data_IF_107443214888
#
_entry.id   IF_107443214888
#
_cell.length_a   1.000
_cell.length_b   1.000
_cell.length_c   1.000
_cell.angle_alpha   90.00
_cell.angle_beta   90.00
_cell.angle_gamma   90.00
#
_symmetry.space_group_name_H-M   'P 1'
#
loop_
_entity.id
_entity.type
_entity.pdbx_description
1 polymer ?
#
# COMPACT_ATOMS: atom_id res chain seq x y z
N UNK A 1 8.26 5.84 23.12
CA UNK A 1 8.21 4.83 21.90
C UNK A 1 9.77 4.64 21.65
N UNK A 2 9.91 3.47 21.21
CA UNK A 2 10.91 2.57 20.16
C UNK A 2 10.40 1.46 19.31
N UNK A 3 10.97 1.57 18.71
CA UNK A 3 10.95 0.97 17.08
C UNK A 3 12.02 0.40 16.18
N UNK A 4 11.48 -0.96 16.02
CA UNK A 4 13.37 -2.04 15.60
C UNK A 4 12.28 -2.66 14.25
N UNK A 5 13.23 -2.22 13.24
CA UNK A 5 12.82 -3.03 11.31
C UNK A 5 13.99 -4.26 11.85
N UNK A 6 13.19 -5.52 10.98
CA UNK A 6 14.05 -6.79 10.93
C UNK A 6 13.83 -7.47 9.95
N UNK A 7 14.99 -8.08 9.94
CA UNK A 7 14.72 -8.77 8.19
C UNK A 7 15.22 -10.23 7.95
N UNK A 8 14.72 -10.58 7.73
CA UNK A 8 15.25 -12.94 7.28
C UNK A 8 15.43 -12.69 5.64
N UNK A 9 16.01 -12.98 5.18
CA UNK A 9 16.71 -14.35 3.96
C UNK A 9 16.89 -15.43 4.19
N UNK A 10 16.56 -16.19 5.21
CA UNK A 10 16.71 -17.36 5.48
C UNK A 10 15.65 -18.35 4.42
N UNK A 11 16.24 -18.93 3.88
CA UNK A 11 15.75 -20.31 2.83
C UNK A 11 14.74 -21.14 3.12
N UNK A 12 14.04 -20.92 4.79
CA UNK A 12 13.21 -21.55 4.88
C UNK A 12 12.33 -20.82 5.92
N UNK A 13 10.80 -20.83 5.87
CA UNK A 13 10.04 -20.46 6.68
C UNK A 13 10.12 -20.49 8.32
N UNK A 14 10.44 -21.49 8.34
CA UNK A 14 10.99 -21.72 10.36
C UNK A 14 12.11 -21.09 10.35
N UNK A 15 13.19 -21.11 9.55
CA UNK A 15 14.97 -19.97 9.89
C UNK A 15 14.31 -18.85 9.84
N UNK A 16 13.68 -18.54 9.00
CA UNK A 16 13.10 -17.02 8.92
C UNK A 16 12.65 -16.45 10.47
N UNK A 17 11.12 -17.22 10.49
CA UNK A 17 10.90 -17.34 11.95
C UNK A 17 11.80 -17.26 12.91
N UNK A 18 12.43 -18.22 13.16
CA UNK A 18 13.58 -18.37 14.46
C UNK A 18 14.20 -17.12 14.21
N UNK A 19 14.71 -16.84 13.10
CA UNK A 19 15.71 -15.32 13.72
C UNK A 19 15.30 -13.71 13.57
N UNK A 20 13.73 -14.21 13.30
CA UNK A 20 13.13 -12.80 13.58
C UNK A 20 12.43 -12.96 15.02
N UNK A 21 12.36 -14.09 15.43
CA UNK A 21 11.79 -14.31 17.03
C UNK A 21 13.52 -13.94 17.82
N UNK A 22 14.28 -14.17 17.44
CA UNK A 22 15.96 -14.14 18.09
C UNK A 22 16.10 -12.84 18.03
N UNK A 23 15.75 -11.83 16.76
CA UNK A 23 15.89 -10.37 17.30
C UNK A 23 14.86 -9.25 17.79
N UNK A 24 14.11 -10.36 18.37
CA UNK A 24 12.92 -9.78 18.62
C UNK A 24 13.25 -9.22 20.34
N UNK A 25 13.69 -10.59 20.47
CA UNK A 25 14.33 -10.82 22.27
C UNK A 25 15.60 -10.13 22.23
N UNK A 26 16.48 -10.10 21.43
CA UNK A 26 17.41 -9.15 21.79
C UNK A 26 17.20 -7.71 21.66
N UNK A 27 16.19 -7.14 21.48
CA UNK A 27 15.59 -5.85 21.02
C UNK A 27 15.34 -5.58 22.55
N UNK A 28 13.93 -6.45 22.61
CA UNK A 28 13.47 -6.11 24.09
C UNK A 28 13.24 -7.81 24.96
N UNK A 29 12.68 -7.32 26.47
CA UNK A 29 12.47 -8.44 27.05
C UNK A 29 10.85 -8.73 27.17
N UNK A 30 10.55 -7.74 26.77
CA UNK A 30 8.43 -7.89 26.42
C UNK A 30 8.33 -7.95 24.83
N UNK A 31 7.37 -8.55 25.03
CA UNK A 31 6.72 -8.42 23.03
C UNK A 31 6.48 -7.04 22.85
N UNK A 32 6.93 -6.73 21.80
CA UNK A 32 6.19 -5.45 21.11
C UNK A 32 4.71 -5.26 21.19
N UNK A 33 3.95 -4.15 21.37
CA UNK A 33 2.70 -3.88 21.47
C UNK A 33 2.32 -3.94 19.48
N UNK A 34 2.60 -3.60 19.02
CA UNK A 34 2.21 -4.06 17.57
C UNK A 34 3.77 -4.25 16.32
N UNK A 35 3.05 -5.24 15.60
CA UNK A 35 4.16 -5.89 14.56
C UNK A 35 3.39 -5.48 13.24
N UNK A 36 3.99 -4.79 11.96
CA UNK A 36 3.30 -5.12 11.37
C UNK A 36 4.28 -6.26 10.17
N UNK A 37 3.95 -7.40 9.95
CA UNK A 37 4.53 -8.43 9.13
C UNK A 37 4.66 -8.47 7.67
N UNK A 38 5.56 -8.43 7.15
CA UNK A 38 5.12 -8.87 5.23
C UNK A 38 6.46 -9.47 4.95
N UNK A 39 5.82 -10.72 3.97
CA UNK A 39 6.50 -11.53 3.27
C UNK A 39 6.61 -11.75 2.04
N UNK A 40 7.53 -12.69 1.42
CA UNK A 40 7.01 -13.15 -0.15
C UNK A 40 5.59 -14.18 0.12
N UNK A 41 5.02 -14.44 -0.78
CA UNK A 41 3.79 -14.95 -0.74
C UNK A 41 4.27 -16.87 -1.09
N UNK A 42 5.72 -16.85 -1.36
CA UNK A 42 5.77 -18.11 -1.57
C UNK A 42 6.24 -18.90 0.12
N UNK A 43 6.21 -18.40 1.45
CA UNK A 43 6.37 -18.46 2.59
C UNK A 43 5.02 -19.28 3.56
N UNK A 44 5.64 -20.38 4.02
CA UNK A 44 4.07 -20.63 4.81
C UNK A 44 3.86 -19.30 5.96
N UNK A 45 3.02 -18.56 5.71
CA UNK A 45 2.95 -17.35 6.20
C UNK A 45 1.96 -18.18 8.01
N UNK A 46 1.28 -18.86 7.96
CA UNK A 46 1.03 -19.47 9.15
C UNK A 46 1.98 -19.95 10.30
N UNK A 47 3.19 -20.58 9.34
CA UNK A 47 4.38 -21.26 10.10
C UNK A 47 4.96 -19.81 10.32
N UNK A 48 5.23 -19.04 10.04
CA UNK A 48 6.15 -17.76 9.97
C UNK A 48 5.33 -17.03 11.01
N UNK A 49 4.23 -16.64 11.07
CA UNK A 49 3.35 -16.09 12.00
C UNK A 49 3.43 -16.78 13.36
N UNK A 50 2.93 -18.02 13.53
CA UNK A 50 3.34 -18.94 15.18
C UNK A 50 5.01 -19.06 15.77
N UNK A 51 5.45 -18.98 14.04
CA UNK A 51 7.05 -19.27 14.95
C UNK A 51 7.69 -17.93 15.44
N UNK A 52 6.94 -16.66 15.14
CA UNK A 52 7.39 -15.59 16.08
C UNK A 52 7.52 -15.39 17.38
N UNK A 53 6.21 -16.29 18.00
CA UNK A 53 6.13 -16.27 19.50
C UNK A 53 5.67 -15.15 20.26
N UNK A 54 4.97 -14.35 19.47
CA UNK A 54 4.19 -13.24 19.95
C UNK A 54 3.46 -13.47 20.91
N UNK A 55 2.86 -12.57 22.24
CA UNK A 55 2.21 -12.91 22.97
C UNK A 55 0.93 -12.27 22.68
N UNK A 56 -0.19 -13.23 23.20
CA UNK A 56 -1.62 -12.94 23.18
C UNK A 56 -2.03 -11.07 22.57
N UNK A 57 -1.16 -10.24 23.46
CA UNK A 57 -1.51 -8.72 23.98
C UNK A 57 -0.89 -7.65 22.45
N UNK A 58 0.19 -8.29 21.49
CA UNK A 58 0.72 -7.92 20.74
C UNK A 58 -0.29 -8.19 19.81
N UNK A 59 -0.73 -6.38 18.63
CA UNK A 59 -1.50 -6.50 17.83
C UNK A 59 -0.57 -6.95 16.48
N UNK A 60 -0.63 -8.19 15.72
CA UNK A 60 0.09 -8.48 14.57
C UNK A 60 -0.44 -8.36 13.27
N UNK A 61 -0.13 -7.21 12.53
CA UNK A 61 -0.78 -7.15 11.12
C UNK A 61 -0.10 -7.68 10.35
N UNK A 62 -0.43 -8.37 9.00
CA UNK A 62 0.60 -9.35 8.19
C UNK A 62 -0.55 -9.35 6.96
N UNK A 63 0.83 -8.98 5.77
CA UNK A 63 0.00 -9.38 4.42
C UNK A 63 1.69 -9.95 3.94
N UNK A 64 1.34 -10.35 2.37
CA UNK A 64 2.12 -10.26 1.38
C UNK A 64 3.38 -9.54 0.59
N UNK A 65 4.48 -9.36 0.11
CA UNK A 65 4.80 -8.54 -0.18
C UNK A 65 5.58 -8.74 -1.86
N UNK A 66 5.73 -7.74 -2.85
CA UNK A 66 5.92 -8.47 -3.95
C UNK A 66 7.25 -8.28 -4.00
N UNK A 67 7.90 -9.77 -4.56
CA UNK A 67 9.44 -9.67 -4.52
C UNK A 67 10.15 -9.40 -3.99
N UNK A 68 10.00 -9.24 -2.46
CA UNK A 68 10.69 -8.82 -1.51
C UNK A 68 10.21 -7.74 -0.52
N UNK A 69 11.34 -6.98 0.09
CA UNK A 69 11.22 -5.54 1.07
C UNK A 69 12.48 -4.89 0.79
N UNK A 70 12.32 -3.58 1.39
CA UNK A 70 13.67 -2.90 2.10
C UNK A 70 13.36 -2.34 3.31
N UNK A 71 14.85 -2.06 3.81
CA UNK A 71 15.35 -2.16 5.08
C UNK A 71 16.47 -0.86 5.06
N UNK A 72 16.96 -0.80 5.93
CA UNK A 72 17.92 0.65 6.60
C UNK A 72 19.15 -0.45 6.40
N UNK A 73 19.32 -1.71 5.93
CA UNK A 73 20.86 -2.40 6.14
C UNK A 73 20.49 -3.03 4.44
N UNK A 74 19.96 -3.37 3.98
CA UNK A 74 19.77 -3.57 2.57
C UNK A 74 18.34 -3.43 1.77
N UNK A 75 18.46 -3.31 0.66
CA UNK A 75 17.31 -4.07 -0.24
C UNK A 75 16.89 -5.69 0.32
N UNK A 76 15.96 -6.06 0.72
CA UNK A 76 15.94 -7.70 0.85
C UNK A 76 15.15 -7.82 -0.49
N UNK A 77 15.68 -8.09 -1.83
CA UNK A 77 15.39 -8.40 -2.69
C UNK A 77 15.94 -10.29 -3.18
N UNK A 78 14.68 -10.63 -2.50
CA UNK A 78 15.20 -11.99 -1.99
C UNK A 78 13.94 -13.08 -2.26
N UNK A 79 13.47 -13.27 -3.99
CA UNK A 79 12.10 -13.44 -4.61
C UNK A 79 11.51 -14.86 -3.93
N UNK A 80 11.78 -15.52 -3.03
CA UNK A 80 11.20 -16.58 -2.46
C UNK A 80 10.74 -16.46 -0.95
N UNK A 81 12.02 -16.07 0.08
CA UNK A 81 11.54 -15.68 1.26
C UNK A 81 12.11 -14.97 2.02
N UNK A 82 11.69 -14.01 1.17
CA UNK A 82 12.38 -12.79 2.42
C UNK A 82 10.94 -12.39 3.20
N UNK A 83 11.25 -12.05 4.36
CA UNK A 83 10.14 -11.57 5.32
C UNK A 83 11.08 -10.21 6.31
N UNK A 84 10.17 -9.37 6.42
CA UNK A 84 10.55 -7.94 7.53
C UNK A 84 8.95 -7.53 8.12
N UNK A 85 9.77 -7.04 9.17
CA UNK A 85 8.73 -6.77 9.84
C UNK A 85 9.13 -5.75 10.94
N UNK A 86 8.31 -4.87 11.49
CA UNK A 86 8.58 -3.19 12.24
C UNK A 86 7.57 -3.04 13.50
N UNK A 87 8.45 -3.34 13.74
CA UNK A 87 8.14 -3.50 15.39
C UNK A 87 8.04 -2.18 16.45
N UNK A 88 6.55 -2.11 17.24
CA UNK A 88 6.87 -0.74 17.95
C UNK A 88 6.68 -1.31 19.12
N UNK A 89 7.13 -0.42 20.19
CA UNK A 89 7.25 -0.56 21.65
C UNK A 89 7.22 0.50 22.29
N UNK A 90 5.88 1.00 22.82
CA UNK A 90 5.34 1.87 22.95
C UNK A 90 4.42 1.84 24.87
N UNK A 91 4.78 2.80 25.89
CA UNK A 91 4.14 2.43 27.20
C UNK A 91 2.87 2.87 27.42
N UNK A 92 2.31 3.91 26.83
CA UNK A 92 1.12 4.21 27.13
C UNK A 92 0.39 4.44 25.63
N UNK A 93 0.76 3.69 24.65
CA UNK A 93 -0.06 3.51 23.44
C UNK A 93 -0.96 1.87 22.84
N UNK A 94 -1.81 2.18 22.49
CA UNK A 94 -3.14 1.07 22.22
C UNK A 94 -2.88 0.57 21.06
N UNK A 95 -2.94 -0.53 20.92
CA UNK A 95 -2.76 -1.35 19.04
C UNK A 95 -3.87 -2.61 19.33
N UNK A 96 -4.30 -2.40 18.21
CA UNK A 96 -4.83 -3.96 17.73
C UNK A 96 -5.15 -3.91 16.62
N UNK A 97 -5.22 -5.46 16.18
CA UNK A 97 -5.53 -5.66 14.57
C UNK A 97 -6.45 -6.98 14.82
N UNK A 98 -7.08 -6.75 13.55
CA UNK A 98 -7.92 -7.71 13.13
C UNK A 98 -7.95 -7.84 12.02
N UNK A 99 -8.49 -9.57 11.43
CA UNK A 99 -8.44 -9.50 10.00
C UNK A 99 -9.66 -10.24 9.68
N UNK A 100 -10.63 -9.86 8.83
CA UNK A 100 -12.08 -10.55 8.53
C UNK A 100 -11.95 -10.84 6.78
N UNK A 101 -12.33 -12.25 6.17
CA UNK A 101 -12.65 -12.04 5.07
C UNK A 101 -13.34 -11.57 4.49
N UNK A 102 -13.51 -10.93 2.86
CA UNK A 102 -14.04 -10.30 2.05
C UNK A 102 -15.63 -10.66 1.50
N UNK A 103 -15.56 -11.58 1.67
CA UNK A 103 -16.95 -12.79 1.21
C UNK A 103 -17.66 -11.20 0.27
N UNK A 104 -18.88 -11.25 -0.07
CA UNK A 104 -20.09 -10.74 -0.27
C UNK A 104 -20.13 -9.30 -0.27
N UNK A 105 -19.67 -8.87 0.92
CA UNK A 105 -19.89 -7.50 1.23
C UNK A 105 -18.58 -6.67 1.88
N UNK A 106 -17.75 -6.36 0.87
CA UNK A 106 -16.76 -6.09 1.41
C UNK A 106 -16.55 -4.68 2.52
N UNK A 107 -17.36 -3.81 2.26
CA UNK A 107 -17.56 -2.66 2.91
C UNK A 107 -18.00 -3.00 4.06
N UNK A 108 -19.18 -3.79 4.56
CA UNK A 108 -19.35 -4.70 5.88
C UNK A 108 -18.02 -5.37 6.46
N UNK A 109 -17.43 -6.02 5.65
CA UNK A 109 -16.13 -6.48 5.86
C UNK A 109 -14.94 -5.81 6.58
N UNK A 110 -14.93 -4.27 6.04
CA UNK A 110 -13.98 -3.26 6.67
C UNK A 110 -14.52 -2.60 7.64
N UNK A 111 -16.35 -2.23 7.72
CA UNK A 111 -16.32 -1.57 8.95
C UNK A 111 -16.38 -2.72 9.94
N UNK A 112 -16.81 -3.88 10.18
CA UNK A 112 -16.74 -5.18 11.54
C UNK A 112 -14.69 -5.32 11.34
N UNK A 113 -14.23 -5.39 10.29
CA UNK A 113 -12.98 -5.37 10.64
C UNK A 113 -12.19 -4.17 11.58
N UNK A 114 -12.56 -3.03 11.16
CA UNK A 114 -12.34 -1.94 11.78
C UNK A 114 -12.89 -1.71 13.42
N UNK A 115 -14.26 -2.37 13.48
CA UNK A 115 -14.65 -2.58 14.80
C UNK A 115 -14.59 -3.41 15.94
N UNK A 116 -13.74 -4.35 15.08
CA UNK A 116 -13.00 -5.43 16.13
C UNK A 116 -11.37 -4.96 16.22
N UNK A 117 -10.50 -4.08 15.44
CA UNK A 117 -9.29 -4.02 15.66
C UNK A 117 -9.21 -3.17 17.00
N UNK A 118 -10.32 -2.58 16.93
CA UNK A 118 -11.01 -1.39 18.36
C UNK A 118 -10.92 -2.23 19.53
N UNK A 119 -12.46 -2.94 19.51
CA UNK A 119 -11.94 -3.91 20.55
C UNK A 119 -10.73 -4.70 21.17
N UNK A 120 -9.86 -5.21 20.10
CA UNK A 120 -8.70 -5.72 20.44
C UNK A 120 -7.76 -4.87 20.77
N UNK A 121 -7.86 -3.32 20.78
CA UNK A 121 -7.32 -1.92 21.27
C UNK A 121 -8.16 -1.50 23.07
N UNK A 122 -8.71 -2.27 23.22
CA UNK A 122 -9.46 -1.93 24.46
C UNK A 122 -10.06 -0.59 24.14
N UNK A 123 -10.11 -0.16 23.26
CA UNK A 123 -10.63 1.27 22.76
C UNK A 123 -11.95 1.42 21.83
N UNK A 124 -13.25 0.74 22.43
CA UNK A 124 -14.33 0.88 21.47
C UNK A 124 -15.16 2.21 21.34
N UNK A 125 -15.15 2.43 19.94
CA UNK A 125 -16.05 3.96 19.70
C UNK A 125 -14.63 5.14 20.12
N UNK A 126 -13.82 4.91 20.16
CA UNK A 126 -12.93 5.97 20.10
C UNK A 126 -11.86 6.07 18.38
N UNK A 127 -11.58 7.13 18.13
CA UNK A 127 -10.78 7.48 16.95
C UNK A 127 -9.18 7.19 17.43
N UNK A 128 -8.74 6.49 16.56
CA UNK A 128 -7.03 6.39 16.45
C UNK A 128 -6.43 7.58 15.75
N UNK A 129 -5.46 7.22 15.93
CA UNK A 129 -4.41 8.61 15.05
C UNK A 129 -4.00 7.91 13.90
N UNK A 130 -4.01 6.70 13.70
CA UNK A 130 -3.31 6.55 12.43
C UNK A 130 -4.15 4.87 11.96
N UNK A 131 -4.71 4.18 10.99
CA UNK A 131 -5.06 2.86 10.61
C UNK A 131 -3.97 1.99 9.84
N UNK A 132 -3.16 1.34 10.05
CA UNK A 132 -3.00 0.12 9.19
C UNK A 132 -3.37 -0.51 8.64
N UNK A 133 -3.67 -0.60 6.89
CA UNK A 133 -4.37 -1.26 6.26
C UNK A 133 -3.55 -2.08 5.46
N UNK A 134 -4.14 -3.51 5.14
CA UNK A 134 -3.72 -4.29 3.87
C UNK A 134 -4.93 -5.21 3.62
N UNK A 135 -5.24 -4.94 2.28
CA UNK A 135 -6.82 -6.03 1.71
C UNK A 135 -6.29 -6.73 0.68
N UNK A 136 -6.92 -7.75 0.28
CA UNK A 136 -6.29 -8.60 -1.34
C UNK A 136 -7.34 -7.43 -1.84
N UNK A 137 -6.43 -7.76 -3.52
CA UNK A 137 -6.58 -6.64 -4.76
C UNK A 137 -8.29 -7.15 -5.50
N UNK A 138 -8.74 -6.14 -5.40
CA UNK A 138 -10.20 -5.90 -6.57
C UNK A 138 -11.16 -5.16 -5.67
N UNK A 139 -11.51 -4.56 -4.32
CA UNK A 139 -12.51 -4.23 -3.53
C UNK A 139 -12.00 -3.02 -2.45
N UNK A 140 -10.73 -2.82 -2.70
CA UNK A 140 -10.23 -1.30 -2.11
C UNK A 140 -10.81 -0.50 -1.29
N UNK A 141 -11.60 0.22 -2.41
CA UNK A 141 -12.28 1.17 -2.06
C UNK A 141 -14.01 1.34 -1.30
N UNK A 142 -14.50 0.03 -1.57
CA UNK A 142 -15.66 -0.58 -0.87
C UNK A 142 -15.07 -1.00 0.79
N UNK A 143 -14.09 -0.92 0.84
CA UNK A 143 -13.27 -1.73 2.26
C UNK A 143 -12.55 -0.13 2.96
N UNK A 144 -12.29 0.41 2.28
CA UNK A 144 -12.09 1.85 2.57
C UNK A 144 -13.18 2.71 2.85
N UNK A 145 -14.22 2.21 2.17
CA UNK A 145 -15.44 3.14 2.73
C UNK A 145 -15.78 2.63 4.08
N UNK A 146 -16.03 1.47 4.25
CA UNK A 146 -16.08 0.44 5.09
C UNK A 146 -15.35 0.77 6.76
N UNK A 147 -14.39 0.77 6.57
CA UNK A 147 -13.28 1.51 7.47
C UNK A 147 -14.04 2.62 8.43
N UNK A 148 -14.04 3.67 7.00
CA UNK A 148 -14.42 5.62 7.27
C UNK A 148 -15.98 5.56 7.88
N UNK A 149 -16.69 4.36 7.63
CA UNK A 149 -18.32 4.82 8.41
C UNK A 149 -18.28 4.18 9.77
N UNK A 150 -17.30 3.67 10.17
CA UNK A 150 -16.72 3.14 11.39
C UNK A 150 -15.96 4.15 12.11
N UNK A 151 -15.48 4.77 11.23
CA UNK A 151 -13.93 5.89 12.59
C UNK A 151 -13.84 7.32 12.37
N UNK A 152 -15.00 7.38 11.00
CA UNK A 152 -15.37 9.16 10.38
C UNK A 152 -13.49 9.02 9.40
N UNK A 153 -13.86 10.10 8.35
CA UNK A 153 -12.93 10.29 7.45
C UNK A 153 -11.77 11.04 7.49
N UNK A 154 -11.52 11.42 8.57
CA UNK A 154 -10.48 12.39 8.84
C UNK A 154 -8.93 11.59 9.62
N UNK A 155 -9.39 10.26 9.92
CA UNK A 155 -8.35 9.71 10.41
C UNK A 155 -7.27 8.73 8.93
N UNK A 156 -5.57 9.25 8.91
CA UNK A 156 -5.07 8.58 8.11
C UNK A 156 -5.19 7.10 8.02
N UNK A 157 -5.44 6.64 6.89
CA UNK A 157 -5.77 5.05 6.41
C UNK A 157 -4.87 5.08 5.43
N UNK A 158 -3.66 4.25 5.75
CA UNK A 158 -2.22 4.14 5.01
C UNK A 158 -2.15 2.65 4.84
N UNK A 159 -1.23 2.39 3.77
CA UNK A 159 -1.21 0.54 3.83
C UNK A 159 -0.95 0.25 2.13
N UNK A 160 -1.82 -0.61 1.38
CA UNK A 160 -1.48 -1.28 0.40
C UNK A 160 -2.39 -2.29 0.27
N UNK A 161 -2.43 -2.86 -0.96
CA UNK A 161 -3.14 -4.51 -1.18
C UNK A 161 -1.88 -5.44 -0.90
N UNK A 162 -2.31 -6.40 -0.86
CA UNK A 162 -1.20 -7.83 -0.59
C UNK A 162 -1.07 -8.13 -2.15
N UNK A 163 0.33 -8.51 -1.83
CA UNK A 163 0.84 -8.94 -3.52
C UNK A 163 1.75 -9.87 -3.48
N UNK A 164 1.74 -10.25 -4.34
CA UNK A 164 1.99 -11.70 -5.11
C UNK A 164 3.18 -11.07 -5.94
N UNK A 165 4.20 -12.61 -6.71
CA UNK A 165 5.59 -11.67 -7.68
C UNK A 165 5.02 -11.71 -9.05
N UNK A 166 3.97 -12.19 -9.58
CA UNK A 166 3.20 -12.00 -10.79
C UNK A 166 1.66 -12.21 -11.09
N UNK A 167 1.03 -11.05 -9.98
CA UNK A 167 -0.51 -11.10 -10.44
C UNK A 167 -1.24 -12.05 -10.37
N UNK A 168 -0.73 -13.39 -9.68
CA UNK A 168 -1.44 -15.03 -10.02
C UNK A 168 -2.73 -15.24 -9.00
N UNK A 169 -2.81 -14.14 -8.21
CA UNK A 169 -3.93 -14.34 -7.09
C UNK A 169 -2.96 -15.39 -5.79
N UNK A 170 -1.80 -15.63 -5.65
CA UNK A 170 -1.32 -15.70 -4.56
C UNK A 170 -0.97 -14.94 -3.51
N UNK A 171 -1.56 -14.05 -3.18
CA UNK A 171 -1.30 -12.78 -2.12
C UNK A 171 -2.20 -13.57 -1.03
N UNK A 172 -2.01 -12.86 0.44
CA UNK A 172 -2.71 -12.84 1.21
C UNK A 172 -2.39 -12.03 2.50
N UNK A 173 -3.60 -11.86 3.21
CA UNK A 173 -3.27 -11.18 4.27
C UNK A 173 -3.44 -11.92 6.05
N UNK A 174 -3.58 -11.76 6.73
CA UNK A 174 -3.26 -12.27 8.11
C UNK A 174 -3.18 -11.43 9.36
N UNK A 175 -3.71 -11.77 11.05
CA UNK A 175 -3.43 -11.57 12.00
C UNK A 175 -3.19 -12.96 12.87
N UNK A 176 -3.10 -12.68 13.79
CA UNK A 176 -2.91 -13.59 14.71
C UNK A 176 -3.37 -14.91 14.65
N UNK A 177 -5.08 -14.90 14.42
CA UNK A 177 -5.44 -15.95 14.09
C UNK A 177 -5.46 -16.69 12.83
N UNK A 178 -5.81 -15.88 12.27
CA UNK A 178 -5.64 -16.55 10.27
C UNK A 178 -4.99 -15.97 9.25
N UNK A 179 -5.06 -16.36 8.34
CA UNK A 179 -4.48 -16.74 7.39
C UNK A 179 -5.49 -16.10 5.91
N UNK A 180 -5.55 -15.35 5.17
CA UNK A 180 -6.91 -15.17 4.03
C UNK A 180 -5.95 -14.64 3.41
N UNK A 181 -6.22 -15.50 2.04
CA UNK A 181 -6.37 -15.47 0.34
C UNK A 181 -7.18 -14.39 -0.03
N UNK A 182 -8.20 -14.11 0.60
CA UNK A 182 -9.44 -13.11 0.20
C UNK A 182 -10.08 -12.67 1.82
N UNK A 183 -9.48 -11.01 1.63
CA UNK A 183 -9.38 -11.00 3.03
C UNK A 183 -8.83 -8.96 3.62
N UNK A 184 -9.43 -9.13 3.91
CA UNK A 184 -8.69 -7.21 5.04
C UNK A 184 -8.23 -7.57 6.07
N UNK A 185 -6.90 -7.16 6.61
CA UNK A 185 -6.81 -6.99 7.99
C UNK A 185 -6.20 -5.62 8.04
N UNK A 186 -7.23 -4.83 9.55
CA UNK A 186 -7.17 -3.41 9.85
C UNK A 186 -6.37 -3.41 11.08
N UNK A 187 -5.25 -2.29 11.35
CA UNK A 187 -4.95 -2.04 12.75
C UNK A 187 -5.11 -0.39 12.98
N UNK A 188 -5.80 -0.39 14.05
CA UNK A 188 -5.79 0.40 15.06
C UNK A 188 -5.03 0.89 15.68
N UNK A 189 -4.00 2.07 15.76
CA UNK A 189 -2.81 2.72 16.43
C UNK A 189 -3.38 4.14 17.27
N UNK A 190 -3.12 3.76 18.34
CA UNK A 190 -3.32 4.85 19.27
C UNK A 190 -2.02 5.38 20.10
N UNK A 191 -1.88 6.18 19.53
CA UNK A 191 0.10 6.70 20.00
C UNK A 191 0.08 7.32 21.12
N UNK A 192 1.22 7.15 21.53
CA UNK A 192 1.75 8.53 22.86
C UNK A 192 2.15 9.33 22.14
N UNK A 193 2.90 8.87 21.15
CA UNK A 193 4.01 9.80 20.20
C UNK A 193 3.16 10.63 19.40
N UNK A 194 4.05 11.05 18.02
CA UNK A 194 3.26 11.58 16.87
C UNK A 194 3.45 10.65 15.16
N UNK A 195 2.59 10.76 14.94
CA UNK A 195 3.14 10.40 13.39
C UNK A 195 2.84 11.45 11.91
N UNK A 196 3.28 11.12 11.56
CA UNK A 196 2.77 12.18 10.11
C UNK A 196 3.59 11.15 8.57
N UNK A 197 2.43 11.83 7.51
CA UNK A 197 2.42 10.70 6.34
C UNK A 197 2.54 11.62 5.51
N UNK A 198 3.38 11.08 4.27
CA UNK A 198 2.82 11.88 2.66
C UNK A 198 2.66 10.48 1.81
N UNK A 199 1.53 11.18 0.87
CA UNK A 199 1.33 10.01 -0.07
C UNK A 199 1.04 11.06 -1.36
N UNK A 200 1.90 10.45 -2.98
CA UNK A 200 1.90 11.07 -3.39
C UNK A 200 2.31 9.92 -5.45
N UNK A 201 1.75 9.96 -6.22
CA UNK A 201 2.36 9.47 -7.35
C UNK A 201 3.57 9.82 -8.24
N UNK A 202 4.24 11.04 -8.18
CA UNK A 202 5.78 11.49 -8.68
C UNK A 202 5.44 11.43 -10.57
N UNK A 203 4.11 11.36 -10.81
CA UNK A 203 4.25 11.45 -12.48
C UNK A 203 3.25 13.05 -12.81
N UNK A 204 3.57 13.27 -13.71
CA UNK A 204 3.09 14.92 -14.13
C UNK A 204 1.83 14.74 -15.58
N UNK A 205 0.86 15.47 -15.27
CA UNK A 205 -0.93 15.37 -15.95
C UNK A 205 0.41 15.58 -17.53
N UNK A 206 -0.68 14.71 -18.60
CA UNK A 206 -0.41 15.67 -19.64
C UNK A 206 -1.53 16.64 -20.54
N UNK A 207 -1.31 17.40 -21.53
CA UNK A 207 -2.59 17.93 -22.05
C UNK A 207 -3.72 17.22 -23.01
N UNK A 208 -3.40 16.04 -22.35
CA UNK A 208 -5.04 14.68 -22.79
C UNK A 208 -5.58 14.67 -21.52
N UNK A 209 -6.65 14.59 -21.32
CA UNK A 209 -8.17 14.39 -20.44
C UNK A 209 -9.30 14.60 -21.47
N UNK A 210 -10.28 13.25 -20.74
CA UNK A 210 -11.72 13.65 -21.66
C UNK A 210 -12.85 12.87 -20.21
N UNK A 211 -14.03 12.74 -20.38
CA UNK A 211 -14.88 12.49 -19.48
C UNK A 211 -14.93 10.94 -19.67
N UNK A 212 -14.83 10.27 -18.70
CA UNK A 212 -15.96 9.03 -18.58
C UNK A 212 -17.01 8.94 -18.61
N UNK A 213 -17.46 8.45 -20.25
CA UNK A 213 -19.22 8.52 -20.62
C UNK A 213 -19.95 6.82 -20.52
N UNK A 214 -18.97 6.48 -20.37
CA UNK A 214 -19.46 4.34 -19.64
C UNK A 214 -18.54 3.61 -19.43
N UNK A 215 -18.74 3.34 -17.97
CA UNK A 215 -17.69 2.57 -16.97
C UNK A 215 -18.84 1.81 -15.71
N UNK A 216 -17.96 0.34 -15.81
CA UNK A 216 -18.73 -0.31 -14.90
C UNK A 216 -17.52 -1.13 -14.21
N UNK A 217 -17.41 -0.44 -12.64
CA UNK A 217 -16.37 -1.31 -11.80
C UNK A 217 -14.94 -0.76 -12.13
N UNK A 218 -14.36 -1.44 -12.50
CA UNK A 218 -13.01 -1.65 -12.93
C UNK A 218 -12.97 -1.67 -14.63
N UNK A 219 -13.80 -1.42 -15.06
CA UNK A 219 -13.87 -1.64 -16.59
C UNK A 219 -14.15 -0.23 -17.04
N UNK A 220 -13.27 0.98 -18.37
CA UNK A 220 -13.97 1.91 -18.40
C UNK A 220 -14.19 1.61 -20.14
N UNK A 221 -15.38 1.67 -20.21
CA UNK A 221 -15.94 1.21 -21.67
C UNK A 221 -15.41 2.54 -22.74
N UNK A 222 -16.03 4.20 -22.70
CA UNK A 222 -15.94 5.10 -23.31
C UNK A 222 -15.59 6.16 -22.53
N UNK A 223 -14.82 7.21 -23.17
CA UNK A 223 -13.86 8.19 -22.83
C UNK A 223 -14.42 8.83 -23.79
N UNK A 224 -15.05 10.43 -23.73
CA UNK A 224 -16.06 11.60 -24.43
C UNK A 224 -16.68 10.47 -25.39
N UNK A 225 -17.77 9.46 -25.63
CA UNK A 225 -17.73 8.92 -26.50
C UNK A 225 -17.73 8.03 -27.35
N UNK A 226 -16.53 7.53 -26.90
CA UNK A 226 -15.71 7.40 -28.24
C UNK A 226 -14.86 5.76 -27.17
N UNK A 227 -14.50 4.57 -27.34
CA UNK A 227 -13.98 3.91 -27.29
C UNK A 227 -12.87 4.08 -26.30
N UNK A 228 -12.96 3.45 -25.24
CA UNK A 228 -11.73 3.88 -23.93
C UNK A 228 -10.05 3.66 -25.18
N UNK A 229 -10.43 2.17 -25.10
CA UNK A 229 -8.85 1.89 -26.08
C UNK A 229 -8.66 3.07 -27.15
N UNK A 230 -9.15 3.21 -28.03
CA UNK A 230 -9.49 4.43 -29.05
C UNK A 230 -8.93 5.88 -28.64
N UNK A 231 -9.40 6.12 -27.62
CA UNK A 231 -8.91 7.37 -26.62
C UNK A 231 -7.67 7.37 -26.22
N UNK A 232 -7.35 6.27 -25.20
CA UNK A 232 -6.06 6.32 -24.93
C UNK A 232 -5.11 5.71 -25.66
N UNK A 233 -5.15 5.10 -27.03
CA UNK A 233 -3.83 5.19 -28.00
C UNK A 233 -3.82 6.29 -28.65
N UNK A 234 -4.98 6.85 -28.43
CA UNK A 234 -4.99 8.62 -28.88
C UNK A 234 -4.00 9.34 -28.45
N UNK A 235 -4.06 9.27 -27.00
CA UNK A 235 -3.54 9.71 -26.11
C UNK A 235 -2.02 9.51 -25.61
N UNK A 236 -1.83 8.28 -26.01
CA UNK A 236 -0.08 7.85 -26.12
C UNK A 236 0.30 8.05 -27.45
N UNK A 237 -0.06 8.71 -28.33
CA UNK A 237 0.22 8.64 -29.45
C UNK A 237 0.31 6.96 -30.56
N UNK A 238 -0.01 6.12 -30.49
CA UNK A 238 0.00 4.95 -30.78
C UNK A 238 1.15 4.12 -30.18
N UNK A 239 1.53 4.56 -28.94
CA UNK A 239 2.27 3.69 -28.22
C UNK A 239 1.87 2.20 -27.58
N UNK A 240 0.43 2.55 -27.40
CA UNK A 240 -0.36 1.26 -26.95
C UNK A 240 -1.30 1.27 -27.98
N UNK A 241 -1.42 0.39 -28.65
CA UNK A 241 -2.25 0.20 -29.63
C UNK A 241 -3.80 -0.24 -28.63
N UNK A 242 -4.64 0.41 -29.77
CA UNK A 242 -6.48 0.01 -29.24
C UNK A 242 -6.62 -1.50 -29.64
N UNK A 243 -6.24 -1.97 -30.97
CA UNK A 243 -6.75 -3.52 -31.72
C UNK A 243 -6.15 -4.69 -30.77
N UNK A 244 -7.02 -5.12 -30.78
CA UNK A 244 -6.79 -6.73 -30.13
C UNK A 244 -6.95 -7.67 -31.34
N UNK A 245 -5.96 -8.63 -31.44
CA UNK A 245 -6.76 -9.32 -32.16
C UNK A 245 -6.72 -10.80 -31.86
N UNK A 246 -7.74 -10.95 -32.03
CA UNK A 246 -8.49 -12.37 -31.42
C UNK A 246 -9.55 -12.04 -30.58
N UNK A 247 -10.29 -13.45 -29.34
CA UNK A 247 -11.21 -13.10 -28.80
C UNK A 247 -10.49 -12.73 -27.73
N UNK A 248 -9.41 -13.11 -26.78
CA UNK A 248 -8.90 -12.56 -25.48
C UNK A 248 -8.03 -11.36 -25.59
N UNK A 249 -8.37 -10.65 -24.07
CA UNK A 249 -7.64 -9.65 -23.75
C UNK A 249 -6.64 -9.11 -24.09
N UNK A 250 -5.76 -7.98 -24.50
CA UNK A 250 -4.34 -7.52 -24.33
C UNK A 250 -4.11 -7.08 -23.01
N UNK A 251 -3.17 -7.50 -22.27
CA UNK A 251 -2.07 -7.48 -21.31
C UNK A 251 -1.34 -6.20 -21.90
N UNK A 252 -1.61 -4.94 -20.97
CA UNK A 252 -0.83 -3.72 -21.38
C UNK A 252 -0.11 -3.12 -20.31
N UNK A 253 0.17 -3.80 -18.60
CA UNK A 253 0.58 -3.64 -17.71
C UNK A 253 1.90 -2.80 -17.97
N UNK A 254 2.49 -3.38 -18.26
CA UNK A 254 4.02 -3.00 -18.04
C UNK A 254 4.27 -1.75 -19.07
N UNK A 255 3.20 -1.87 -20.14
CA UNK A 255 3.68 -0.66 -21.23
C UNK A 255 2.64 0.60 -20.83
N UNK A 256 1.74 0.02 -20.32
CA UNK A 256 0.58 1.96 -19.61
C UNK A 256 1.29 2.31 -18.19
N UNK A 257 2.77 1.52 -17.50
CA UNK A 257 2.96 2.53 -16.01
C UNK A 257 3.90 3.49 -16.16
N UNK A 258 4.44 3.79 -17.72
CA UNK A 258 4.53 5.52 -17.83
C UNK A 258 3.85 5.93 -18.11
N UNK A 259 2.90 5.70 -18.22
CA UNK A 259 1.58 6.52 -18.99
C UNK A 259 0.13 6.08 -18.23
N UNK A 260 0.18 5.79 -16.86
CA UNK A 260 -1.13 5.79 -16.66
C UNK A 260 -2.26 6.64 -16.34
N UNK A 261 -3.39 6.83 -16.05
CA UNK A 261 -4.59 7.46 -16.08
C UNK A 261 -4.55 7.97 -14.88
N UNK A 262 -4.98 9.01 -14.83
CA UNK A 262 -5.48 9.61 -13.33
C UNK A 262 -6.57 10.61 -13.24
N UNK A 263 -7.38 10.14 -11.80
CA UNK A 263 -8.45 11.51 -11.41
C UNK A 263 -7.70 12.48 -10.92
N UNK A 264 -8.71 13.61 -10.94
CA UNK A 264 -8.16 14.95 -10.05
C UNK A 264 -8.80 14.92 -8.47
N UNK A 265 -7.84 14.93 -8.16
CA UNK A 265 -8.23 15.55 -6.22
C UNK A 265 -8.29 16.78 -6.30
N UNK A 266 -9.06 17.25 -6.05
CA UNK A 266 -8.89 18.84 -5.62
C UNK A 266 -8.67 19.35 -3.97
N UNK A 267 -7.14 19.71 -3.83
CA UNK A 267 -7.21 19.77 -2.45
C UNK A 267 -7.73 21.27 -2.07
N UNK A 268 -7.95 21.40 -1.22
CA UNK A 268 -8.54 22.85 -0.11
C UNK A 268 -7.73 24.25 -0.81
N UNK A 269 -6.40 24.25 -0.43
CA UNK A 269 -5.16 24.81 -1.00
C UNK A 269 -5.48 25.59 -2.54
N UNK A 270 -6.52 24.89 -3.48
CA UNK A 270 -6.47 25.19 -4.60
C UNK A 270 -5.64 24.15 -5.68
N UNK A 271 -4.87 23.49 -5.14
CA UNK A 271 -3.48 22.82 -5.65
C UNK A 271 -4.52 21.25 -6.04
N UNK A 272 -3.94 20.45 -7.11
CA UNK A 272 -4.28 19.08 -7.51
C UNK A 272 -3.82 18.16 -7.12
N UNK A 273 -4.25 17.12 -6.65
CA UNK A 273 -3.49 15.67 -6.08
C UNK A 273 -4.17 14.93 -7.32
N UNK A 274 -3.25 13.93 -8.33
CA UNK A 274 -3.70 12.93 -8.89
C UNK A 274 -3.33 11.81 -8.59
N UNK A 275 -4.40 10.87 -8.53
CA UNK A 275 -5.14 9.32 -8.10
C UNK A 275 -5.00 8.52 -9.17
N UNK A 276 -3.86 8.36 -9.35
CA UNK A 276 -3.83 7.19 -10.58
C UNK A 276 -4.88 6.16 -10.67
N UNK A 277 -5.10 5.86 -12.16
CA UNK A 277 -5.98 4.66 -12.44
C UNK A 277 -5.14 3.56 -13.41
N UNK A 278 -4.34 2.86 -13.02
CA UNK A 278 -3.27 2.05 -14.11
C UNK A 278 -4.21 0.90 -14.74
N UNK A 279 -4.35 1.34 -16.28
CA UNK A 279 -4.33 0.61 -17.19
C UNK A 279 -4.09 -1.16 -17.67
N UNK A 280 -4.48 -2.13 -17.48
CA UNK A 280 -4.10 -3.43 -17.06
C UNK A 280 -4.63 -4.03 -18.29
N UNK A 281 -5.84 -4.13 -18.60
CA UNK A 281 -5.62 -4.51 -20.29
C UNK A 281 -6.56 -3.79 -21.49
N UNK A 282 -6.57 -4.36 -22.69
CA UNK A 282 -7.15 -3.91 -23.55
C UNK A 282 -8.44 -4.93 -24.13
N UNK A 283 -9.46 -5.08 -23.91
CA UNK A 283 -10.43 -5.74 -24.32
C UNK A 283 -11.04 -5.89 -25.66
N UNK A 284 -11.60 -6.76 -26.65
CA UNK A 284 -11.84 -7.22 -28.03
C UNK A 284 -12.95 -5.84 -28.26
N UNK A 285 -14.12 -5.84 -27.40
CA UNK A 285 -14.32 -4.36 -27.45
C UNK A 285 -14.20 -3.13 -27.36
N UNK A 286 -12.69 -2.64 -27.23
CA UNK A 286 -12.40 -1.92 -27.08
C UNK A 286 -12.63 -0.57 -25.39
N UNK A 287 -12.79 -2.10 -24.76
CA UNK A 287 -12.88 -1.28 -23.13
C UNK A 287 -11.43 -1.57 -22.79
N UNK A 288 -11.28 -0.88 -21.37
CA UNK A 288 -9.95 -0.72 -20.73
C UNK A 288 -10.30 -1.62 -19.55
N UNK A 289 -9.72 -2.32 -19.11
CA UNK A 289 -9.60 -2.62 -17.40
C UNK A 289 -8.64 -1.83 -16.59
N UNK A 290 -8.79 -1.81 -15.66
CA UNK A 290 -7.89 -1.03 -15.17
C UNK A 290 -7.76 -1.44 -13.20
N UNK A 291 -6.88 -0.67 -12.60
CA UNK A 291 -6.71 -1.63 -11.37
C UNK A 291 -7.39 -0.61 -10.09
N UNK A 292 -8.24 0.14 -10.44
CA UNK A 292 -9.02 1.49 -9.55
C UNK A 292 -10.67 1.87 -10.27
N UNK A 293 -11.73 1.56 -9.43
CA UNK A 293 -13.01 1.75 -9.82
C UNK A 293 -13.11 3.22 -10.72
N UNK A 294 -13.52 3.50 -11.89
CA UNK A 294 -13.28 4.89 -11.91
C UNK A 294 -15.17 4.85 -12.30
N UNK A 295 -15.86 5.71 -11.53
CA UNK A 295 -17.69 6.22 -12.02
C UNK A 295 -17.18 7.08 -12.94
N UNK A 296 -18.51 7.03 -13.52
CA UNK A 296 -19.26 7.68 -15.03
C UNK A 296 -19.24 9.14 -14.66
N UNK A 297 -18.87 9.79 -15.38
CA UNK A 297 -18.52 11.07 -14.67
C UNK A 297 -17.33 12.20 -14.72
N UNK A 298 -16.20 11.19 -14.19
CA UNK A 298 -15.14 11.64 -14.26
C UNK A 298 -14.26 12.22 -15.39
N UNK A 299 -13.45 13.28 -14.85
CA UNK A 299 -12.27 13.67 -15.50
C UNK A 299 -11.22 12.28 -15.51
N UNK A 300 -10.65 11.78 -16.39
CA UNK A 300 -9.95 10.93 -16.72
C UNK A 300 -8.81 12.05 -17.90
N UNK A 301 -7.05 12.12 -16.52
CA UNK A 301 -6.06 12.35 -17.96
C UNK A 301 -5.00 11.92 -17.47
N UNK A 302 -4.03 11.52 -18.71
CA UNK A 302 -2.96 11.04 -19.11
C UNK A 302 -1.81 11.06 -18.13
N UNK A 303 -1.60 10.65 -18.01
CA UNK A 303 -0.33 10.82 -17.06
C UNK A 303 0.90 10.75 -17.81
N UNK A 304 2.03 11.09 -17.25
CA UNK A 304 3.65 11.02 -17.95
C UNK A 304 4.47 10.94 -16.83
N UNK A 305 5.29 9.56 -16.60
CA UNK A 305 6.39 8.85 -15.90
C UNK A 305 7.97 8.77 -16.50
N UNK A 306 8.61 8.85 -15.56
CA UNK A 306 10.37 8.29 -15.90
C UNK A 306 10.74 7.58 -14.65
N UNK A 307 11.27 6.80 -14.94
CA UNK A 307 12.47 6.17 -14.24
C UNK A 307 12.90 7.25 -13.02
N UNK A 308 13.37 7.91 -13.50
CA UNK A 308 14.06 9.24 -12.76
C UNK A 308 13.05 9.55 -11.89
N UNK A 309 12.23 9.67 -12.11
CA UNK A 309 10.97 10.07 -11.04
C UNK A 309 10.10 9.56 -10.30
N UNK A 310 10.36 8.32 -10.47
CA UNK A 310 10.09 6.80 -9.54
C UNK A 310 10.98 7.22 -8.45
N UNK A 311 12.37 6.89 -8.77
CA UNK A 311 13.16 7.40 -8.08
C UNK A 311 13.52 8.32 -6.99
N UNK A 312 12.87 9.48 -7.78
CA UNK A 312 13.08 11.16 -6.78
C UNK A 312 11.82 11.36 -6.18
N UNK A 313 10.77 10.60 -6.26
CA UNK A 313 9.70 10.33 -5.57
C UNK A 313 9.83 9.77 -3.72
N UNK A 314 10.03 8.85 -4.45
CA UNK A 314 10.75 7.75 -3.32
C UNK A 314 11.43 8.86 -1.88
N UNK A 315 12.54 9.15 -2.42
CA UNK A 315 13.47 10.53 -1.43
C UNK A 315 12.06 11.59 -1.05
N UNK A 316 11.28 11.92 -1.89
CA UNK A 316 10.74 13.31 -1.76
C UNK A 316 9.48 12.83 -0.26
N UNK A 317 8.73 11.80 -0.62
CA UNK A 317 7.62 11.57 0.25
C UNK A 317 8.54 10.75 1.67
N UNK A 318 9.63 10.51 1.57
CA UNK A 318 9.90 10.16 2.61
C UNK A 318 10.74 11.38 3.42
N UNK A 319 11.12 12.14 2.47
CA UNK A 319 11.33 13.42 3.24
C UNK A 319 10.47 14.36 3.62
N UNK A 320 9.15 14.25 3.06
CA UNK A 320 7.90 15.19 2.97
C UNK A 320 7.57 14.60 5.22
N UNK A 321 7.36 13.03 4.92
CA UNK A 321 6.76 12.77 6.34
C UNK A 321 7.51 12.69 7.15
N UNK A 322 8.96 12.77 7.21
CA UNK A 322 10.28 13.10 7.95
C UNK A 322 9.55 14.24 8.56
N UNK A 323 9.75 15.66 7.57
CA UNK A 323 9.76 16.78 8.36
C UNK A 323 8.33 17.16 8.08
N UNK A 324 7.22 16.97 8.40
CA UNK A 324 6.01 17.06 9.01
C UNK A 324 5.69 16.80 10.36
N UNK A 325 6.58 16.25 10.96
CA UNK A 325 6.35 15.79 12.25
C UNK A 325 6.47 17.05 12.78
N UNK A 326 5.85 17.15 14.25
CA UNK A 326 5.92 18.81 15.32
C UNK A 326 7.19 19.04 15.45
N UNK A 327 8.08 19.72 14.54
CA UNK A 327 9.35 20.10 15.16
C UNK A 327 9.37 20.58 16.56
N UNK A 328 10.79 20.53 17.39
CA UNK A 328 11.03 19.95 18.73
C UNK A 328 10.34 19.57 19.96
N UNK A 329 9.10 18.96 19.49
CA UNK A 329 8.04 18.08 20.21
C UNK A 329 8.36 16.31 19.50
N UNK A 330 8.55 16.29 18.26
CA UNK A 330 8.77 14.79 18.03
C UNK A 330 10.14 14.15 17.65
N UNK A 331 10.87 13.71 17.76
CA UNK A 331 12.09 12.57 17.20
C UNK A 331 11.14 11.77 16.43
N UNK A 332 12.07 11.82 15.35
CA UNK A 332 11.84 10.25 14.40
C UNK A 332 12.41 9.35 15.11
N UNK A 333 11.27 7.87 15.20
CA UNK A 333 12.06 6.84 15.94
C UNK A 333 12.21 6.02 14.56
N UNK A 334 11.21 5.47 13.83
CA UNK A 334 11.07 4.29 12.61
C UNK A 334 10.22 5.27 11.94
N UNK A 335 9.97 4.10 10.47
CA UNK A 335 9.51 4.66 9.09
C UNK A 335 8.41 3.29 8.66
N UNK A 336 7.16 3.42 7.92
CA UNK A 336 6.90 2.50 7.43
C UNK A 336 6.68 3.24 5.54
N UNK A 337 6.84 2.24 4.40
CA UNK A 337 7.19 3.00 3.59
C UNK A 337 6.48 1.74 2.80
N UNK A 338 5.02 2.45 1.76
CA UNK A 338 3.99 1.44 0.62
C UNK A 338 5.08 1.72 -0.36
N UNK A 339 5.35 1.14 -1.32
CA UNK A 339 5.74 1.36 -2.52
C UNK A 339 4.86 0.38 -3.68
N UNK A 340 4.59 0.66 -4.60
CA UNK A 340 3.71 0.24 -5.97
C UNK A 340 4.66 -1.17 -6.44
N UNK A 341 4.40 -2.29 -6.37
CA UNK A 341 5.28 -3.68 -6.68
C UNK A 341 5.13 -3.34 -8.54
N UNK A 342 4.09 -2.79 -8.69
CA UNK A 342 4.00 -2.04 -10.41
C UNK A 342 5.38 -1.40 -10.84
N UNK A 343 5.62 -0.24 -9.77
CA UNK A 343 6.83 -0.02 -10.10
C UNK A 343 8.23 -0.31 -9.32
N UNK A 344 8.10 -1.44 -9.05
CA UNK A 344 9.00 -1.46 -8.56
C UNK A 344 10.02 -2.67 -9.54
N UNK A 345 8.97 -3.55 -9.98
CA UNK A 345 8.79 -4.58 -11.67
C UNK A 345 9.79 -3.46 -11.93
N UNK A 346 9.02 -2.44 -12.75
CA UNK A 346 8.98 -1.79 -14.12
C UNK A 346 10.55 -0.81 -13.76
N UNK A 347 10.98 -0.73 -12.24
CA UNK A 347 12.71 -0.25 -12.31
C UNK A 347 13.59 -1.55 -12.54
N UNK A 348 13.21 -2.45 -11.94
CA UNK A 348 13.72 -3.78 -12.36
C UNK A 348 15.08 -3.94 -11.31
N UNK A 349 16.90 -3.70 -11.90
CA UNK A 349 17.72 -3.71 -11.07
C UNK A 349 18.28 -1.95 -10.29
N UNK A 350 17.14 -0.91 -11.08
CA UNK A 350 17.28 0.07 -10.57
C UNK A 350 16.39 0.24 -9.11
N UNK A 351 16.32 -0.58 -8.68
CA UNK A 351 14.87 -0.80 -7.29
C UNK A 351 16.33 0.29 -6.14
N UNK A 352 17.53 -0.55 -6.59
CA UNK A 352 18.44 0.10 -5.18
C UNK A 352 18.77 1.65 -4.78
N UNK A 353 18.58 2.36 -5.93
CA UNK A 353 18.62 3.31 -6.46
C UNK A 353 17.03 4.62 -5.27
N UNK A 354 16.02 3.49 -5.61
CA UNK A 354 15.06 3.65 -4.81
C UNK A 354 15.28 3.86 -3.18
N UNK A 355 15.72 2.74 -2.71
CA UNK A 355 16.48 2.37 -1.57
C UNK A 355 16.75 3.36 -1.20
N UNK A 356 18.11 4.09 -1.65
CA UNK A 356 19.25 4.72 -1.72
C UNK A 356 19.06 6.37 -1.56
N UNK A 357 17.43 6.47 -1.88
CA UNK A 357 16.62 7.94 -2.15
C UNK A 357 15.71 7.95 -0.82
N UNK A 358 15.42 6.32 -0.16
CA UNK A 358 14.46 6.71 0.71
C UNK A 358 15.48 6.74 2.09
N UNK A 359 16.77 6.21 2.19
CA UNK A 359 17.79 6.10 3.34
C UNK A 359 18.72 7.41 3.08
N UNK A 360 18.77 8.20 2.48
CA UNK A 360 19.14 9.45 2.43
C UNK A 360 18.67 10.33 2.56
N UNK A 361 17.27 10.44 2.76
CA UNK A 361 15.86 11.37 3.28
C UNK A 361 15.52 10.86 4.89
N UNK A 362 15.51 9.91 4.92
CA UNK A 362 15.58 9.05 6.47
C UNK A 362 16.83 8.02 7.33
N UNK A 363 17.88 9.45 7.47
CA UNK A 363 19.03 8.90 7.57
C UNK A 363 18.96 8.23 9.15
N UNK A 364 19.50 7.29 9.35
CA UNK A 364 19.91 6.97 11.02
C UNK A 364 18.42 6.56 11.88
N UNK A 365 17.54 6.33 10.97
CA UNK A 365 16.07 6.29 11.10
C UNK A 365 15.71 4.45 10.59
N UNK A 366 14.95 4.11 11.63
CA UNK A 366 14.63 2.07 11.12
C UNK A 366 13.53 2.77 9.93
N UNK A 367 13.64 2.01 9.04
CA UNK A 367 12.08 1.68 7.95
C UNK A 367 12.31 0.17 7.33
N UNK A 368 11.06 -0.23 7.63
CA UNK A 368 10.10 -1.01 6.26
C UNK A 368 9.65 -0.17 5.48
N UNK A 369 10.25 -0.84 4.31
CA UNK A 369 9.26 -0.66 2.50
C UNK A 369 9.04 -1.95 2.88
N UNK A 370 7.94 -1.90 1.69
CA UNK A 370 7.05 -3.11 1.63
C UNK A 370 6.45 -2.38 -0.52
N UNK A 371 6.33 -3.79 -0.83
CA UNK A 371 6.12 -4.05 -2.58
C UNK A 371 4.86 -4.39 -2.53
N UNK A 372 3.75 -2.99 -3.21
CA UNK A 372 2.22 -3.56 -2.58
C UNK A 372 1.39 -3.60 -4.10
N UNK A 373 0.12 -3.55 -3.86
CA UNK A 373 -0.62 -4.05 -4.99
C UNK A 373 -1.45 -2.21 -4.74
N UNK A 374 -2.14 -1.61 -5.67
CA UNK A 374 -2.74 -0.74 -5.04
C UNK A 374 -2.43 -0.36 -3.33
N UNK A 375 -1.92 1.13 -3.77
CA UNK A 375 -1.86 1.87 -2.32
C UNK A 375 -2.64 2.63 -1.40
N UNK A 376 -3.53 2.39 -0.21
CA UNK A 376 -3.93 3.33 0.41
C UNK A 376 -3.25 4.64 0.93
N UNK A 377 -3.76 5.48 0.85
CA UNK A 377 -2.80 6.91 1.76
C UNK A 377 -3.84 7.97 1.58
N UNK A 378 -3.57 8.54 2.40
CA UNK A 378 -4.44 9.96 2.77
C UNK A 378 -3.84 11.32 2.52
N UNK A 379 -4.64 11.97 1.74
CA UNK A 379 -4.73 13.05 0.86
C UNK A 379 -4.88 14.30 2.18
N UNK A 380 -3.91 15.37 2.39
CA UNK A 380 -4.48 15.89 3.70
C UNK A 380 -5.13 16.68 2.88
N UNK A 381 -6.79 17.41 3.71
CA UNK A 381 -7.87 18.06 3.13
C UNK A 381 -8.59 17.38 2.34
N UNK A 382 -8.02 15.99 1.17
CA UNK A 382 -8.91 15.46 0.42
C UNK A 382 -9.18 14.21 1.09
N UNK A 383 -9.03 13.47 1.61
CA UNK A 383 -9.56 12.26 2.69
C UNK A 383 -8.91 10.92 1.93
N UNK A 384 -9.13 10.03 2.98
CA UNK A 384 -8.73 8.36 2.38
C UNK A 384 -8.93 8.23 0.92
N UNK A 385 -7.75 7.38 0.04
CA UNK A 385 -7.77 7.33 -1.17
C UNK A 385 -7.09 6.19 -1.41
N UNK A 386 -7.83 4.88 -2.05
CA UNK A 386 -6.91 4.16 -2.93
C UNK A 386 -6.17 4.79 -4.58
N UNK A 387 -5.21 4.52 -4.45
CA UNK A 387 -4.33 4.72 -5.91
C UNK A 387 -3.41 3.83 -6.33
N UNK A 388 -3.17 3.46 -7.25
CA UNK A 388 -2.20 2.83 -8.43
C UNK A 388 -0.86 3.18 -8.42
N UNK A 389 0.21 2.42 -8.68
CA UNK A 389 1.60 3.31 -8.73
C UNK A 389 2.16 4.25 -7.65
N UNK A 390 1.23 4.17 -6.57
CA UNK A 390 1.91 5.05 -6.06
C UNK A 390 2.59 4.58 -4.67
N UNK A 391 3.16 5.61 -3.59
CA UNK A 391 4.35 5.55 -3.13
C UNK A 391 3.53 6.94 -1.48
N UNK A 392 3.50 5.83 -0.21
CA UNK A 392 3.11 6.22 1.09
C UNK A 392 4.75 6.25 1.22
N UNK A 393 4.78 6.87 2.55
CA UNK A 393 5.50 7.19 3.50
C UNK A 393 4.88 7.96 5.01
N UNK A 394 4.84 6.75 6.02
CA UNK A 394 4.64 7.10 7.71
C UNK A 394 5.86 7.43 8.93
N UNK A 395 6.35 8.54 8.94
CA UNK A 395 7.03 8.46 9.90
C UNK A 395 6.64 8.63 11.67
N UNK A 396 6.82 7.69 12.30
CA UNK A 396 6.86 8.10 14.07
C UNK A 396 7.21 8.22 14.63
N UNK A 397 7.42 8.92 15.42
CA UNK A 397 8.13 10.17 16.46
C UNK A 397 6.82 9.81 17.83
N UNK A 398 8.76 10.58 18.91
CA UNK A 398 8.30 10.53 20.43
C UNK A 398 9.03 11.81 20.65
#
# INVERSE_FOLDING_TARGET
MRIEVLTSTAQTTIDAASQLREELAKASTRSPDFVALHASCKMDLAALRDGLGLTAETALHGATSCNGIISNDNSTLGQEHGAGLFAIWEDEGDFGSAARPLDDDPRARGHEAALAALEMADRPGEIPDLVWLSVTPGQEEHVLQGIRDAIGDEVPIIGGSAADNDISGEWAVFDRAQVLSDGVVVSMLFLEGYQSDAFQSGYSPSASSGFVTRAEGRRIYEIDHKPAAAMYQRWTQGRIPADVSGPDSRNILADSTLTPLARQVQRRDGQNDYLLVHPAAINPDQSIDVFAEVPEGEVLTLMEGTRSALVDRAGKVAAMSRNSLPKGRAEPKGALVVFCGGCMMAMGEEIDQVTDQIRSNLPDLPFLGVFTFGEQGHIPSGGNWHGNLMISCITFGA
#
